data_IF_144606448370
#
_entry.id   IF_144606448370
#
_cell.length_a   1.000
_cell.length_b   1.000
_cell.length_c   1.000
_cell.angle_alpha   90.00
_cell.angle_beta   90.00
_cell.angle_gamma   90.00
#
_symmetry.space_group_name_H-M   'P 1'
#
loop_
_entity.id
_entity.type
_entity.pdbx_description
1 polymer ?
#
# COMPACT_ATOMS: atom_id res chain seq x y z
N UNK A 1 -18.35 2.24 -8.30
CA UNK A 1 -18.10 2.67 -7.33
C UNK A 1 -19.73 3.12 -6.65
N UNK A 2 -20.47 3.35 -7.25
CA UNK A 2 -22.23 4.05 -7.34
C UNK A 2 -22.93 3.48 -6.53
N UNK A 3 -22.63 1.78 -5.86
CA UNK A 3 -23.67 1.00 -4.89
C UNK A 3 -22.93 0.76 -3.93
N UNK A 4 -22.03 1.66 -3.16
CA UNK A 4 -21.10 1.27 -2.16
C UNK A 4 -21.97 2.59 -1.09
N UNK A 5 -22.33 2.11 0.25
CA UNK A 5 -22.30 2.76 1.16
C UNK A 5 -21.36 3.45 2.03
N UNK A 6 -20.53 2.97 1.53
CA UNK A 6 -19.03 3.45 2.01
C UNK A 6 -17.61 3.60 1.09
N UNK A 7 -17.47 4.55 0.60
CA UNK A 7 -15.85 4.79 -0.28
C UNK A 7 -15.15 5.06 0.63
N UNK A 8 -14.02 4.06 0.50
CA UNK A 8 -12.33 4.62 1.56
C UNK A 8 -11.29 5.05 0.23
N UNK A 9 -10.59 5.67 0.59
CA UNK A 9 -9.46 5.95 -0.28
C UNK A 9 -8.21 6.38 0.87
N UNK A 10 -7.04 5.76 0.03
CA UNK A 10 -5.48 5.82 1.40
C UNK A 10 -5.49 7.44 1.27
N UNK A 11 -5.82 8.18 0.56
CA UNK A 11 -5.54 9.60 0.49
C UNK A 11 -6.32 10.59 0.36
N UNK A 12 -6.64 11.46 0.58
CA UNK A 12 -7.17 12.77 0.52
C UNK A 12 -7.39 13.09 -0.53
N UNK A 13 -6.29 12.92 -1.47
CA UNK A 13 -5.88 13.29 -2.74
C UNK A 13 -6.46 12.63 -3.57
N UNK A 14 -6.66 11.24 -3.66
CA UNK A 14 -8.05 10.94 -4.30
C UNK A 14 -9.14 10.71 -4.08
N UNK A 15 -9.89 11.12 -3.54
CA UNK A 15 -11.68 11.95 -3.04
C UNK A 15 -11.33 13.04 -3.96
N UNK A 16 -10.28 14.07 -4.44
CA UNK A 16 -10.35 15.06 -5.36
C UNK A 16 -10.91 14.29 -6.66
N UNK A 17 -10.76 12.81 -6.84
CA UNK A 17 -10.93 12.64 -8.10
C UNK A 17 -12.55 11.95 -8.39
N UNK A 18 -12.91 11.97 -7.38
CA UNK A 18 -14.38 11.67 -7.32
C UNK A 18 -15.16 12.35 -8.06
N UNK A 19 -14.58 13.95 -8.33
CA UNK A 19 -15.43 14.73 -9.24
C UNK A 19 -15.68 14.02 -10.86
N UNK A 20 -14.75 13.72 -11.02
CA UNK A 20 -14.62 12.29 -12.58
C UNK A 20 -16.18 11.14 -12.27
N UNK A 21 -16.62 10.85 -11.23
CA UNK A 21 -16.74 10.14 -11.28
C UNK A 21 -18.97 11.11 -11.01
N UNK A 22 -18.47 12.31 -10.31
CA UNK A 22 -19.52 13.16 -10.72
C UNK A 22 -20.26 13.83 -11.75
N UNK A 23 -19.14 14.03 -12.73
CA UNK A 23 -19.26 14.30 -13.95
C UNK A 23 -19.54 13.66 -14.96
N UNK A 24 -19.36 12.21 -15.08
CA UNK A 24 -19.53 11.40 -15.88
C UNK A 24 -20.62 10.73 -15.49
N UNK A 25 -21.00 10.53 -14.66
CA UNK A 25 -22.47 9.40 -14.32
C UNK A 25 -23.62 10.40 -13.93
N UNK A 26 -23.23 12.01 -13.37
CA UNK A 26 -23.93 12.85 -12.89
C UNK A 26 -24.44 12.73 -11.89
N UNK A 27 -23.90 12.23 -10.82
CA UNK A 27 -24.47 12.33 -9.80
C UNK A 27 -23.98 14.04 -8.95
N UNK A 28 -24.64 14.24 -7.42
CA UNK A 28 -24.46 15.37 -7.02
C UNK A 28 -23.42 14.81 -5.44
N UNK A 29 -22.50 15.69 -5.46
CA UNK A 29 -21.17 15.63 -4.68
C UNK A 29 -21.95 16.62 -3.25
N UNK A 30 -22.05 15.91 -2.05
CA UNK A 30 -22.49 17.12 -0.88
C UNK A 30 -20.97 16.64 0.01
N UNK A 31 -21.07 17.89 1.03
CA UNK A 31 -19.53 17.32 1.68
C UNK A 31 -19.98 16.27 2.96
N UNK A 32 -21.53 15.72 2.90
CA UNK A 32 -21.41 14.30 3.35
C UNK A 32 -21.11 13.43 2.75
N UNK A 33 -20.89 13.33 1.23
CA UNK A 33 -21.10 12.11 0.39
C UNK A 33 -21.74 12.19 -1.13
N UNK A 34 -21.87 11.49 -1.91
CA UNK A 34 -22.19 11.31 -3.60
C UNK A 34 -24.09 10.30 -2.87
N UNK A 35 -24.63 11.69 -3.85
CA UNK A 35 -26.04 11.21 -3.92
C UNK A 35 -25.92 10.74 -5.00
N UNK A 36 -26.72 8.94 -4.85
CA UNK A 36 -27.07 8.30 -6.40
C UNK A 36 -28.40 8.04 -6.04
N UNK A 37 -29.09 8.52 -6.55
CA UNK A 37 -31.05 8.79 -7.17
C UNK A 37 -31.41 7.91 -4.99
N UNK A 38 -30.94 8.74 -4.18
CA UNK A 38 -31.36 8.69 -3.21
C UNK A 38 -30.76 8.14 -2.35
N UNK A 39 -29.74 7.30 -2.44
CA UNK A 39 -28.69 6.65 -2.07
C UNK A 39 -27.66 7.44 -1.23
N UNK A 40 -26.72 7.66 -0.28
CA UNK A 40 -26.01 8.77 -0.04
C UNK A 40 -24.88 7.78 0.58
N UNK A 41 -24.19 7.71 -0.04
CA UNK A 41 -22.52 7.14 -0.11
C UNK A 41 -21.72 8.14 0.36
N UNK A 42 -20.88 7.80 1.93
CA UNK A 42 -20.38 8.16 2.71
C UNK A 42 -18.68 8.29 1.79
N UNK A 43 -17.90 9.04 1.97
CA UNK A 43 -16.33 9.08 1.97
C UNK A 43 -15.66 8.93 3.18
N UNK A 44 -15.19 8.83 3.14
CA UNK A 44 -14.15 8.47 4.28
C UNK A 44 -12.50 8.21 3.47
N UNK A 45 -11.58 8.38 4.77
CA UNK A 45 -10.35 7.80 4.28
C UNK A 45 -9.91 7.03 5.19
N UNK A 46 -9.10 6.10 4.89
CA UNK A 46 -8.43 4.91 5.56
C UNK A 46 -7.20 4.89 5.31
N UNK A 47 -6.35 5.22 5.96
CA UNK A 47 -5.11 4.43 5.58
C UNK A 47 -4.71 2.97 5.76
N UNK A 48 -4.73 2.38 5.17
CA UNK A 48 -4.03 0.96 5.30
C UNK A 48 -2.91 0.75 6.26
N UNK A 49 -3.41 0.14 7.39
CA UNK A 49 -1.93 0.14 8.07
C UNK A 49 -0.96 -1.44 7.95
N UNK A 50 0.27 -1.18 8.17
CA UNK A 50 0.76 -2.43 8.28
C UNK A 50 0.54 -2.80 9.86
N UNK A 51 0.77 -4.44 9.70
CA UNK A 51 1.00 -4.74 11.46
C UNK A 51 2.23 -5.01 11.84
N UNK A 52 3.02 -3.75 12.01
CA UNK A 52 4.49 -3.84 12.94
C UNK A 52 4.62 -4.82 13.51
N UNK A 53 4.15 -5.07 14.58
CA UNK A 53 4.13 -5.73 15.94
C UNK A 53 4.26 -7.29 15.59
N UNK A 54 3.75 -7.33 14.50
CA UNK A 54 3.57 -9.14 13.64
C UNK A 54 4.73 -9.15 13.25
N UNK A 55 4.96 -7.82 12.36
CA UNK A 55 6.28 -8.14 11.68
C UNK A 55 7.51 -8.14 12.61
N UNK A 56 7.57 -7.42 13.56
CA UNK A 56 8.63 -7.58 14.88
C UNK A 56 8.63 -8.70 14.79
N UNK A 57 7.60 -9.66 15.64
CA UNK A 57 7.72 -11.22 16.33
C UNK A 57 8.29 -11.82 15.14
N UNK A 58 7.81 -11.46 13.51
CA UNK A 58 8.34 -12.65 12.47
C UNK A 58 9.56 -12.48 12.34
N UNK A 59 10.53 -11.24 12.48
CA UNK A 59 12.00 -11.26 13.02
C UNK A 59 12.71 -12.48 13.58
N UNK A 60 11.99 -12.51 14.71
CA UNK A 60 12.38 -13.06 16.05
C UNK A 60 12.58 -15.07 15.14
N UNK A 61 11.71 -14.99 14.36
CA UNK A 61 11.79 -16.81 13.93
C UNK A 61 13.29 -17.31 13.66
N UNK A 62 13.64 -18.71 14.17
CA UNK A 62 14.61 -19.63 14.18
C UNK A 62 14.88 -19.44 12.64
N UNK A 63 14.36 -19.20 11.69
CA UNK A 63 15.27 -19.65 10.66
C UNK A 63 15.71 -18.04 9.58
N UNK A 64 15.67 -16.93 10.47
CA UNK A 64 15.82 -15.57 9.81
C UNK A 64 17.39 -14.96 10.24
N UNK A 65 17.27 -15.58 11.72
CA UNK A 65 18.79 -14.96 11.93
C UNK A 65 20.16 -15.41 11.13
N UNK A 66 20.29 -16.74 10.71
CA UNK A 66 21.28 -17.45 9.84
C UNK A 66 21.10 -17.04 8.75
N UNK A 67 19.99 -16.63 8.16
CA UNK A 67 19.84 -15.94 6.55
C UNK A 67 20.31 -14.37 6.87
N UNK A 68 20.42 -13.60 7.66
CA UNK A 68 21.04 -12.40 8.19
C UNK A 68 22.44 -12.44 8.46
N UNK A 69 23.01 -13.32 9.04
CA UNK A 69 24.42 -13.47 8.80
C UNK A 69 25.02 -13.80 7.75
N UNK A 70 24.50 -14.87 6.86
CA UNK A 70 24.66 -14.96 5.59
C UNK A 70 24.74 -13.82 4.46
N UNK A 71 23.77 -13.42 4.94
CA UNK A 71 23.96 -11.71 3.67
C UNK A 71 24.39 -10.77 4.30
N UNK A 72 25.09 -10.91 5.48
CA UNK A 72 26.17 -10.03 6.03
C UNK A 72 27.86 -10.41 5.71
N UNK A 73 27.83 -11.29 5.85
CA UNK A 73 29.13 -12.32 5.23
C UNK A 73 29.62 -12.42 4.14
N UNK A 74 28.13 -11.96 2.83
CA UNK A 74 28.34 -11.82 1.17
C UNK A 74 28.55 -10.89 0.88
N UNK A 75 27.92 -9.77 1.93
CA UNK A 75 28.41 -8.18 1.16
C UNK A 75 29.07 -7.21 2.35
N UNK A 76 30.17 -7.77 3.34
CA UNK A 76 30.98 -7.15 3.58
C UNK A 76 31.58 -5.95 3.51
N UNK A 77 32.24 -4.91 4.03
CA UNK A 77 32.35 -3.88 3.08
C UNK A 77 31.62 -2.99 2.68
N UNK A 78 30.12 -3.24 2.12
CA UNK A 78 29.31 -3.17 1.18
C UNK A 78 27.77 -2.18 2.07
N UNK A 79 27.34 -0.93 1.04
CA UNK A 79 25.99 -0.56 1.64
C UNK A 79 25.05 -1.07 0.56
N UNK A 80 24.35 -2.25 1.19
CA UNK A 80 23.03 -2.77 1.03
C UNK A 80 21.57 -1.88 0.59
N UNK A 81 21.02 -1.56 -0.13
CA UNK A 81 20.18 -0.97 -0.58
C UNK A 81 18.95 -2.34 -0.81
N UNK A 82 18.17 -2.42 -0.23
CA UNK A 82 17.10 -3.79 -0.25
C UNK A 82 15.58 -2.99 -0.86
N UNK A 83 15.35 -3.32 -1.85
CA UNK A 83 14.01 -3.03 -2.59
C UNK A 83 13.22 -4.21 -3.25
N UNK A 84 12.01 -4.51 -2.39
CA UNK A 84 11.24 -5.16 -2.50
C UNK A 84 9.97 -4.75 -3.93
N UNK A 85 9.90 -4.72 -4.47
CA UNK A 85 9.00 -4.26 -6.08
C UNK A 85 8.78 -5.46 -6.38
N UNK A 86 7.38 -5.65 -6.64
CA UNK A 86 6.60 -6.32 -7.68
C UNK A 86 6.38 -6.01 -9.00
N UNK A 87 7.21 -7.08 -9.51
CA UNK A 87 7.95 -6.51 -11.44
C UNK A 87 6.09 -7.49 -11.62
N UNK A 88 5.47 -6.78 -12.90
CA UNK A 88 4.57 -6.82 -13.59
C UNK A 88 4.39 -8.17 -13.71
N UNK A 89 3.34 -9.18 -13.29
CA UNK A 89 2.92 -10.40 -14.00
C UNK A 89 2.82 -11.31 -12.75
N UNK A 90 2.29 -10.61 -11.24
CA UNK A 90 1.43 -11.67 -10.52
C UNK A 90 1.99 -12.23 -9.86
N UNK A 91 3.48 -13.00 -10.22
CA UNK A 91 3.96 -14.68 -9.70
C UNK A 91 4.99 -14.56 -8.76
N UNK A 92 5.84 -13.13 -8.63
CA UNK A 92 6.91 -13.24 -7.44
C UNK A 92 7.59 -11.79 -7.16
N UNK A 93 7.14 -11.90 -5.73
CA UNK A 93 8.38 -10.53 -5.11
C UNK A 93 9.58 -10.60 -5.61
N UNK A 94 9.95 -9.71 -6.06
CA UNK A 94 11.63 -10.08 -6.66
C UNK A 94 12.35 -8.80 -5.47
N UNK A 95 13.43 -9.56 -5.04
CA UNK A 95 14.18 -8.45 -3.67
C UNK A 95 15.16 -8.07 -4.64
N UNK A 96 15.22 -6.55 -4.74
CA UNK A 96 16.40 -6.21 -5.55
C UNK A 96 17.43 -5.84 -4.63
N UNK A 97 18.92 -6.67 -4.70
CA UNK A 97 20.04 -5.99 -4.05
C UNK A 97 20.77 -4.81 -4.61
N UNK A 98 21.03 -3.62 -4.23
CA UNK A 98 22.00 -3.04 -4.84
C UNK A 98 23.34 -2.09 -4.00
N UNK A 99 24.01 -2.83 -4.63
CA UNK A 99 25.50 -3.14 -3.13
C UNK A 99 26.39 -1.74 -3.55
N UNK A 100 26.73 -0.98 -3.01
CA UNK A 100 27.35 0.18 -3.40
C UNK A 100 29.27 0.14 -2.96
N UNK A 101 30.04 -0.02 -3.28
CA UNK A 101 31.30 -0.07 -2.24
C UNK A 101 31.51 1.38 -1.81
N UNK A 102 32.15 1.64 -0.50
CA UNK A 102 32.53 2.48 0.18
C UNK A 102 33.87 2.99 -0.21
#
# INVERSE_FOLDING_TARGET
MAAADLVCFQTYSYSRHISTCVRVCGYEFTPRGIDTEGHVAAVAHCPVGVDAERVGRDILRPGIQPKLAALRALYEGKKIGVGVVCTGGCRGRVIQFKAESI
#
